data_IF_873467675133
#
_entry.id   IF_873467675133
#
_cell.length_a   1.000
_cell.length_b   1.000
_cell.length_c   1.000
_cell.angle_alpha   90.00
_cell.angle_beta   90.00
_cell.angle_gamma   90.00
#
_symmetry.space_group_name_H-M   'P 1'
#
loop_
_entity.id
_entity.type
_entity.pdbx_description
1 polymer ?
#
# COMPACT_ATOMS: atom_id res chain seq x y z
N UNK A 1 -0.70 11.60 -4.17
CA UNK A 1 0.27 11.19 -3.15
C UNK A 1 0.69 12.67 -2.61
N UNK A 2 0.68 13.87 -2.98
CA UNK A 2 1.41 15.10 -2.72
C UNK A 2 -0.25 16.01 -1.86
N UNK A 3 -1.04 15.29 -2.82
CA UNK A 3 -2.64 16.34 -1.90
C UNK A 3 -2.73 15.92 -0.63
N UNK A 4 -2.14 14.70 -0.34
CA UNK A 4 -2.29 13.41 0.34
C UNK A 4 -1.08 14.19 2.26
N UNK A 5 -0.18 14.83 1.63
CA UNK A 5 1.25 15.05 2.53
C UNK A 5 1.91 13.91 2.37
N UNK A 6 1.79 13.01 2.07
CA UNK A 6 2.30 12.10 1.83
C UNK A 6 3.59 12.27 0.69
N UNK A 7 4.80 11.49 0.91
CA UNK A 7 5.56 11.70 0.04
C UNK A 7 6.52 10.40 -0.44
N UNK A 8 7.29 10.37 -1.69
CA UNK A 8 7.90 9.00 -1.56
C UNK A 8 8.39 8.41 -0.43
N UNK A 9 9.34 9.04 0.44
CA UNK A 9 10.53 8.36 1.18
C UNK A 9 9.37 7.82 2.59
N UNK A 10 8.18 8.18 2.80
CA UNK A 10 7.21 7.37 3.58
C UNK A 10 6.64 6.36 3.04
N UNK A 11 6.54 6.51 1.71
CA UNK A 11 5.64 5.70 0.61
C UNK A 11 6.74 4.20 0.55
N UNK A 12 7.95 4.57 0.75
CA UNK A 12 9.12 3.61 0.97
C UNK A 12 9.56 2.89 2.20
N UNK A 13 9.20 3.76 3.34
CA UNK A 13 8.79 3.30 4.29
C UNK A 13 8.00 2.37 5.05
N UNK A 14 6.85 2.65 4.42
CA UNK A 14 5.86 1.58 4.56
C UNK A 14 5.86 0.32 3.68
N UNK A 15 6.20 0.74 2.51
CA UNK A 15 6.81 -0.62 1.66
C UNK A 15 7.87 -1.72 2.33
N UNK A 16 9.31 -1.10 2.93
CA UNK A 16 10.10 -1.88 3.23
C UNK A 16 9.95 -2.31 4.73
N UNK A 17 8.97 -1.35 5.53
CA UNK A 17 9.33 -1.99 7.26
C UNK A 17 7.60 -2.01 7.37
N UNK A 18 6.67 -1.87 6.60
CA UNK A 18 4.95 -1.85 7.16
C UNK A 18 4.96 -3.28 7.26
N UNK A 19 3.37 -3.24 7.73
CA UNK A 19 2.98 -4.81 7.79
C UNK A 19 1.65 -5.02 7.42
N UNK A 20 1.32 -6.29 6.70
CA UNK A 20 0.16 -6.76 6.08
C UNK A 20 -0.86 -6.26 7.23
N UNK A 21 -1.90 -5.55 7.09
CA UNK A 21 -3.63 -5.10 8.56
C UNK A 21 -3.91 -6.63 8.02
N UNK A 22 -4.08 -6.79 6.72
CA UNK A 22 -5.15 -8.10 5.80
C UNK A 22 -4.25 -8.95 5.26
N UNK A 23 -4.94 -10.46 5.35
CA UNK A 23 -4.10 -11.44 3.80
C UNK A 23 -4.34 -10.41 2.04
N UNK A 24 -3.47 -10.68 1.93
CA UNK A 24 -3.48 -10.49 0.63
C UNK A 24 -5.24 -10.64 -0.17
N UNK A 25 -5.89 -9.96 -0.73
CA UNK A 25 -7.25 -10.39 -1.23
C UNK A 25 -7.26 -11.08 -2.18
N UNK A 26 -7.46 -11.59 -3.37
CA UNK A 26 -7.34 -11.35 -5.09
C UNK A 26 -8.97 -10.05 -5.55
N UNK A 27 -8.21 -9.44 -6.32
CA UNK A 27 -9.44 -8.87 -6.94
C UNK A 27 -10.42 -8.99 -7.62
N UNK A 28 -11.63 -8.51 -7.64
CA UNK A 28 -12.57 -9.59 -9.06
C UNK A 28 -12.39 -8.37 -9.99
N UNK A 29 -11.60 -7.38 -9.90
CA UNK A 29 -11.75 -6.41 -11.28
C UNK A 29 -10.24 -5.87 -11.86
N UNK A 30 -9.29 -6.97 -11.00
CA UNK A 30 -7.66 -6.93 -11.39
C UNK A 30 -7.49 -8.46 -11.31
N UNK A 31 -6.90 -9.22 -12.45
CA UNK A 31 -6.59 -10.87 -12.21
C UNK A 31 -5.20 -10.45 -10.91
N UNK A 32 -4.37 -9.65 -10.30
CA UNK A 32 -3.69 -9.58 -9.23
C UNK A 32 -4.44 -9.87 -7.54
N UNK A 33 -3.46 -9.56 -6.80
CA UNK A 33 -3.65 -9.75 -5.51
C UNK A 33 -3.47 -8.16 -5.08
N UNK A 34 -4.21 -8.05 -4.06
CA UNK A 34 -4.45 -6.33 -3.43
C UNK A 34 -3.70 -6.86 -2.01
N UNK A 35 -2.48 -6.13 -2.14
CA UNK A 35 -1.51 -6.18 -1.31
C UNK A 35 -1.99 -4.85 0.06
N UNK A 36 -2.67 -4.80 1.38
CA UNK A 36 -2.48 -3.64 1.97
C UNK A 36 -1.63 -3.67 2.96
N UNK A 37 -0.40 -2.70 2.77
CA UNK A 37 0.61 -2.33 3.64
C UNK A 37 0.51 -1.57 4.27
N UNK A 38 0.80 -1.72 5.97
CA UNK A 38 0.60 -0.04 6.41
C UNK A 38 1.34 0.38 7.70
N UNK A 39 1.78 1.43 7.90
CA UNK A 39 3.11 1.33 9.00
C UNK A 39 2.30 3.24 9.32
N UNK A 40 2.35 3.17 10.73
CA UNK A 40 2.50 4.72 11.43
C UNK A 40 4.04 5.69 10.55
N UNK A 41 4.25 6.98 10.16
CA UNK A 41 5.34 7.52 9.79
C UNK A 41 5.05 8.85 9.12
N UNK A 42 6.36 9.33 10.36
CA UNK A 42 6.02 11.16 10.52
C UNK A 42 4.97 11.31 10.98
N UNK A 43 4.16 10.88 12.27
CA UNK A 43 3.13 11.32 12.89
C UNK A 43 1.58 10.85 11.72
N UNK A 44 1.87 10.40 10.85
CA UNK A 44 0.31 9.90 9.68
C UNK A 44 0.54 7.99 9.71
N UNK A 45 -1.16 8.29 9.63
CA UNK A 45 -1.01 6.76 9.35
C UNK A 45 -0.93 6.01 8.01
N UNK A 46 0.05 5.63 7.63
CA UNK A 46 -0.23 5.75 6.24
C UNK A 46 -0.02 3.79 5.40
N UNK A 47 -1.37 3.70 4.36
CA UNK A 47 -1.55 2.59 3.90
C UNK A 47 -1.10 2.78 2.62
N UNK A 48 0.18 1.92 2.00
CA UNK A 48 -0.04 1.57 0.96
C UNK A 48 -0.54 0.28 0.35
N UNK A 49 -1.18 0.53 -0.95
CA UNK A 49 -1.94 -0.53 -1.42
C UNK A 49 -0.85 -1.09 -2.79
N UNK A 50 -0.52 -2.16 -3.08
CA UNK A 50 0.00 -2.79 -3.73
C UNK A 50 -0.50 -4.04 -5.13
N UNK A 51 -0.80 -3.71 -5.88
CA UNK A 51 -1.47 -5.09 -6.79
C UNK A 51 -0.22 -5.57 -7.45
N UNK A 52 -0.27 -6.63 -7.40
CA UNK A 52 0.73 -7.73 -7.79
C UNK A 52 0.02 -8.84 -8.38
N UNK A 53 0.42 -8.76 -9.77
CA UNK A 53 0.31 -9.90 -11.12
C UNK A 53 0.41 -11.19 -10.36
N UNK A 54 -0.69 -12.23 -10.01
CA UNK A 54 0.09 -13.40 -9.93
C UNK A 54 -0.32 -14.21 -11.36
N UNK A 55 0.41 -15.44 -11.81
CA UNK A 55 2.20 -15.79 -10.85
C UNK A 55 3.02 -14.67 -11.51
N UNK A 56 2.88 -13.48 -12.60
CA UNK A 56 3.63 -12.79 -13.22
C UNK A 56 4.07 -11.40 -12.19
N UNK A 57 5.03 -11.28 -11.21
CA UNK A 57 5.77 -10.58 -10.09
C UNK A 57 6.10 -9.03 -10.68
N UNK A 58 6.15 -9.34 -12.07
CA UNK A 58 6.90 -7.84 -12.78
C UNK A 58 6.34 -6.76 -13.30
N UNK A 59 5.18 -6.72 -12.38
CA UNK A 59 4.10 -5.25 -12.21
C UNK A 59 3.88 -5.19 -11.19
N UNK A 60 4.50 -3.87 -10.14
CA UNK A 60 3.92 -3.56 -9.09
C UNK A 60 3.33 -2.21 -9.04
N UNK A 61 1.83 -2.29 -8.95
CA UNK A 61 0.61 -0.90 -9.15
C UNK A 61 1.35 -0.44 -7.43
N UNK A 62 1.75 0.59 -6.92
CA UNK A 62 1.67 1.30 -6.33
C UNK A 62 0.85 2.29 -5.70
N UNK A 63 -0.42 1.86 -5.22
CA UNK A 63 -1.42 3.05 -4.85
C UNK A 63 -1.48 3.44 -3.01
N UNK A 64 -1.49 4.61 -3.03
CA UNK A 64 -1.28 5.25 -0.98
C UNK A 64 -2.65 5.99 -0.84
N UNK A 65 -3.10 5.27 0.48
CA UNK A 65 -4.21 5.40 0.70
C UNK A 65 -3.94 6.33 2.44
N UNK A 66 -4.19 7.68 2.52
CA UNK A 66 -4.64 8.05 3.96
C UNK A 66 -5.24 6.95 4.42
N UNK A 67 -5.53 6.60 5.37
CA UNK A 67 -5.98 5.61 6.89
C UNK A 67 -6.15 7.17 7.91
N UNK A 68 -7.83 7.67 7.53
CA UNK A 68 -7.97 8.32 8.83
C UNK A 68 -8.73 7.40 9.47
N UNK A 69 -8.49 7.34 10.93
CA UNK A 69 -9.24 6.95 11.84
C UNK A 69 -10.02 7.66 12.30
N UNK A 70 -11.63 7.34 11.92
CA UNK A 70 -12.24 8.40 12.81
C UNK A 70 -12.30 8.04 14.80
#
# INVERSE_FOLDING_TARGET
MRERYINDPMVLEVLRMGSFALPPEPDIKHPGLLCRIQRFVAGMQVAVVVYVEYPATDLVIVTVMDVKKD
#
